data_IF_977342952404
#
_entry.id   IF_977342952404
#
_cell.length_a   1.000
_cell.length_b   1.000
_cell.length_c   1.000
_cell.angle_alpha   90.00
_cell.angle_beta   90.00
_cell.angle_gamma   90.00
#
_symmetry.space_group_name_H-M   'P 1'
#
loop_
_entity.id
_entity.type
_entity.pdbx_description
1 polymer ?
#
# COMPACT_ATOMS: atom_id res chain seq x y z
N UNK A 1 41.97 -13.07 -3.26
CA UNK A 1 40.71 -13.88 -3.18
C UNK A 1 40.32 -14.71 -1.90
N UNK A 2 40.02 -13.82 -0.96
CA UNK A 2 39.62 -13.74 -0.40
C UNK A 2 38.24 -12.99 0.48
N UNK A 3 38.32 -12.00 -0.30
CA UNK A 3 37.21 -10.69 0.23
C UNK A 3 36.08 -10.25 -1.03
N UNK A 4 36.11 -11.37 -1.70
CA UNK A 4 34.80 -11.63 -2.74
C UNK A 4 33.60 -12.49 -2.08
N UNK A 5 33.72 -13.72 -1.49
CA UNK A 5 33.23 -14.65 -0.72
C UNK A 5 32.98 -14.48 0.64
N UNK A 6 32.83 -13.54 1.10
CA UNK A 6 32.10 -12.88 2.46
C UNK A 6 31.29 -11.85 2.18
N UNK A 7 31.34 -11.60 0.97
CA UNK A 7 30.20 -10.34 0.36
C UNK A 7 29.23 -11.10 0.25
N UNK A 8 28.84 -12.55 -0.52
CA UNK A 8 28.05 -13.51 -1.28
C UNK A 8 27.74 -13.88 0.22
N UNK A 9 28.02 -14.44 1.65
CA UNK A 9 27.70 -14.86 2.26
C UNK A 9 26.52 -13.71 3.45
N UNK A 10 27.11 -11.88 3.33
CA UNK A 10 25.98 -11.42 3.47
C UNK A 10 25.00 -11.25 3.09
N UNK A 11 24.58 -11.59 1.75
CA UNK A 11 23.40 -10.76 0.93
C UNK A 11 22.54 -12.34 1.13
N UNK A 12 22.42 -13.06 2.17
CA UNK A 12 21.56 -14.52 2.49
C UNK A 12 20.73 -13.92 3.59
N UNK A 13 21.31 -12.66 4.62
CA UNK A 13 20.73 -12.64 6.36
C UNK A 13 19.71 -11.49 6.05
N UNK A 14 19.66 -10.96 4.88
CA UNK A 14 18.20 -9.84 5.14
C UNK A 14 17.44 -10.66 4.96
N UNK A 15 16.45 -10.23 6.11
CA UNK A 15 15.31 -11.02 6.10
C UNK A 15 13.97 -9.79 5.26
N UNK A 16 13.44 -11.25 4.78
CA UNK A 16 12.55 -10.28 3.63
C UNK A 16 11.78 -9.34 4.86
N UNK A 17 11.78 -8.93 5.79
CA UNK A 17 10.96 -8.36 6.43
C UNK A 17 11.14 -6.16 5.80
N UNK A 18 11.85 -6.05 4.75
CA UNK A 18 11.81 -4.93 4.57
C UNK A 18 10.39 -4.34 3.55
N UNK A 19 10.01 -5.59 3.14
CA UNK A 19 9.06 -4.96 2.37
C UNK A 19 7.97 -4.78 2.79
N UNK A 20 7.94 -5.85 3.90
CA UNK A 20 6.20 -5.61 4.55
C UNK A 20 6.16 -4.06 5.46
N UNK A 21 7.28 -3.60 5.97
CA UNK A 21 7.33 -2.16 6.45
C UNK A 21 7.06 -1.29 5.44
N UNK A 22 7.14 -1.60 3.83
CA UNK A 22 6.96 -0.21 3.10
C UNK A 22 5.40 -0.30 2.96
N UNK A 23 5.16 -1.60 2.09
CA UNK A 23 3.64 -2.03 2.63
C UNK A 23 2.61 -1.71 3.17
N UNK A 24 3.18 -1.68 4.69
CA UNK A 24 2.25 -1.14 5.79
C UNK A 24 2.35 0.38 5.58
N UNK A 25 2.84 0.98 5.49
CA UNK A 25 3.55 2.79 5.37
C UNK A 25 2.34 3.39 4.23
N UNK A 26 3.03 2.84 3.04
CA UNK A 26 1.94 2.75 1.56
C UNK A 26 0.43 2.51 1.55
N UNK A 27 -0.59 1.60 2.62
CA UNK A 27 -1.36 1.03 2.48
C UNK A 27 -1.88 2.37 3.12
N UNK A 28 -1.25 2.85 5.27
CA UNK A 28 -1.49 3.75 5.91
C UNK A 28 -1.70 5.04 5.11
N UNK A 29 -0.72 5.79 4.51
CA UNK A 29 -0.96 6.77 4.13
C UNK A 29 -1.92 6.62 3.20
N UNK A 30 -2.38 5.89 2.34
CA UNK A 30 -3.55 5.52 1.31
C UNK A 30 -4.57 5.98 1.60
N UNK A 31 -4.53 4.95 3.37
CA UNK A 31 -6.23 5.38 4.34
C UNK A 31 -6.48 6.39 4.59
N UNK A 32 -5.43 7.33 5.34
CA UNK A 32 -5.34 8.44 5.81
C UNK A 32 -5.12 9.81 4.66
N UNK A 33 -5.61 9.48 4.16
CA UNK A 33 -5.21 10.13 2.66
C UNK A 33 -6.89 10.36 1.83
N UNK A 34 -7.50 9.04 2.64
CA UNK A 34 -9.30 8.93 2.19
C UNK A 34 -9.90 10.13 3.14
N UNK A 35 -10.72 11.04 2.98
CA UNK A 35 -11.86 11.94 3.70
C UNK A 35 -13.42 10.91 3.35
N UNK A 36 -14.04 11.14 4.71
CA UNK A 36 -15.57 10.14 5.06
C UNK A 36 -16.26 10.91 4.33
N UNK A 37 -16.17 12.47 4.23
CA UNK A 37 -17.21 13.15 3.39
C UNK A 37 -17.18 13.12 2.03
N UNK A 38 -15.97 12.93 1.79
CA UNK A 38 -15.38 12.85 0.37
C UNK A 38 -15.70 11.40 -0.03
N UNK A 39 -15.68 10.62 0.64
CA UNK A 39 -16.24 8.98 0.19
C UNK A 39 -17.64 8.94 -0.03
N UNK A 40 -18.23 9.26 1.17
CA UNK A 40 -19.84 9.70 0.89
C UNK A 40 -20.26 10.60 -0.63
N UNK A 41 -19.70 11.90 -1.24
CA UNK A 41 -20.10 13.01 -1.39
C UNK A 41 -19.71 12.46 -3.31
N UNK A 42 -18.30 11.93 -3.51
CA UNK A 42 -17.95 11.80 -4.90
C UNK A 42 -17.89 10.13 -5.00
N UNK A 43 -18.90 10.16 -6.06
CA UNK A 43 -18.83 8.60 -6.74
C UNK A 43 -17.64 8.57 -7.50
N UNK A 44 -16.84 9.39 -8.18
CA UNK A 44 -15.99 9.32 -8.55
C UNK A 44 -14.67 9.51 -8.14
N UNK A 45 -14.33 9.15 -6.50
CA UNK A 45 -13.05 8.85 -5.87
C UNK A 45 -12.02 8.06 -6.47
N UNK A 46 -13.01 7.19 -6.58
CA UNK A 46 -12.18 5.76 -6.96
C UNK A 46 -11.18 6.11 -8.27
N UNK A 47 -12.35 6.83 -9.06
CA UNK A 47 -11.51 6.82 -10.41
C UNK A 47 -10.55 7.95 -10.45
N UNK A 48 -10.52 8.87 -9.14
CA UNK A 48 -9.49 9.47 -8.77
C UNK A 48 -8.18 9.16 -8.21
N UNK A 49 -8.49 7.55 -7.24
CA UNK A 49 -7.42 7.77 -6.54
C UNK A 49 -6.53 6.31 -7.62
N UNK A 50 -7.39 5.72 -8.89
CA UNK A 50 -6.83 5.41 -9.79
C UNK A 50 -5.96 5.90 -10.62
N UNK A 51 -6.34 7.39 -11.32
CA UNK A 51 -5.53 8.66 -11.73
C UNK A 51 -4.21 8.83 -11.07
N UNK A 52 -4.32 9.11 -9.93
CA UNK A 52 -3.47 9.56 -9.00
C UNK A 52 -2.63 8.73 -8.64
N UNK A 53 -2.71 7.04 -8.95
CA UNK A 53 -2.53 5.86 -8.88
C UNK A 53 -1.29 5.99 -10.04
N UNK A 54 -1.72 5.88 -11.54
CA UNK A 54 -1.39 5.06 -12.94
C UNK A 54 -0.61 6.80 -12.93
N UNK A 55 -0.31 7.74 -12.71
CA UNK A 55 0.26 9.24 -12.43
C UNK A 55 2.06 9.20 -12.39
N UNK A 56 1.68 8.45 -11.14
CA UNK A 56 3.09 8.28 -10.54
C UNK A 56 3.76 7.19 -10.87
N UNK A 57 2.66 6.10 -12.02
CA UNK A 57 3.52 4.58 -12.17
C UNK A 57 4.80 5.26 -13.17
N UNK A 58 5.98 5.32 -13.29
CA UNK A 58 7.23 4.66 -13.49
C UNK A 58 7.75 3.64 -12.91
N UNK A 59 7.37 3.14 -11.75
CA UNK A 59 8.26 2.49 -11.30
C UNK A 59 6.93 1.36 -10.94
N UNK A 60 7.63 0.08 -10.91
CA UNK A 60 6.90 -1.34 -11.01
C UNK A 60 6.81 -1.51 -9.34
N UNK A 61 6.92 -1.16 -8.83
CA UNK A 61 6.69 -1.09 -7.21
C UNK A 61 5.65 -0.63 -7.02
N UNK A 62 5.47 0.64 -7.25
CA UNK A 62 4.06 1.34 -7.59
C UNK A 62 2.69 0.43 -7.49
N UNK A 63 2.70 0.21 -9.08
CA UNK A 63 1.84 -0.72 -9.84
C UNK A 63 1.22 -1.98 -8.87
N UNK A 64 2.06 -2.63 -8.17
CA UNK A 64 1.16 -3.46 -7.44
C UNK A 64 1.09 -3.08 -6.48
N UNK A 65 1.14 -1.95 -6.01
CA UNK A 65 0.42 -1.43 -4.58
C UNK A 65 -1.07 -0.99 -5.12
N UNK A 66 -0.98 -0.15 -6.25
CA UNK A 66 -2.38 0.13 -6.91
C UNK A 66 -2.81 -0.11 -7.26
N UNK A 67 -2.92 -2.04 -7.94
CA UNK A 67 -3.59 -2.99 -7.91
C UNK A 67 -4.09 -3.39 -7.15
N UNK A 68 -3.06 -3.17 -5.53
CA UNK A 68 -4.09 -3.89 -4.17
C UNK A 68 -4.82 -3.40 -3.94
N UNK A 69 -4.35 -1.63 -3.48
CA UNK A 69 -5.21 -0.54 -2.98
C UNK A 69 -6.21 0.03 -3.95
N UNK A 70 -6.33 0.12 -5.09
CA UNK A 70 -7.43 0.74 -5.74
C UNK A 70 -7.67 -0.32 -6.46
N UNK A 71 -7.62 -1.32 -7.26
CA UNK A 71 -8.35 -2.04 -7.89
C UNK A 71 -9.25 -3.11 -7.22
N UNK A 72 -8.72 -3.59 -5.77
CA UNK A 72 -8.91 -4.13 -5.42
C UNK A 72 -9.76 -4.42 -4.61
N UNK A 73 -8.78 -3.75 -3.37
CA UNK A 73 -9.68 -3.12 -1.77
C UNK A 73 -10.21 -1.84 -2.00
N UNK A 74 -9.96 -1.16 -2.42
CA UNK A 74 -10.43 0.22 -2.74
C UNK A 74 -12.33 0.71 -1.59
N UNK A 75 -12.96 -0.62 -2.67
CA UNK A 75 -14.33 -0.09 -1.95
C UNK A 75 -14.78 -1.19 -1.05
N UNK A 76 -13.46 -1.98 -0.41
CA UNK A 76 -13.56 -2.97 1.10
C UNK A 76 -12.87 -1.31 2.28
N UNK A 77 -12.17 -0.87 1.82
CA UNK A 77 -11.07 0.31 2.82
C UNK A 77 -12.06 1.55 2.96
N UNK A 78 -13.08 1.99 1.89
CA UNK A 78 -13.81 2.81 1.75
C UNK A 78 -14.78 2.60 3.12
N UNK A 79 -15.18 1.45 3.38
CA UNK A 79 -16.46 0.64 3.88
C UNK A 79 -16.18 1.05 5.04
N UNK A 80 -14.90 -0.01 5.15
CA UNK A 80 -14.24 0.11 6.76
C UNK A 80 -14.06 1.92 7.41
N UNK A 81 -13.12 2.58 6.48
CA UNK A 81 -12.92 4.13 7.03
C UNK A 81 -14.66 4.52 7.40
N UNK A 82 -15.88 4.64 6.70
CA UNK A 82 -17.00 4.71 6.79
C UNK A 82 -17.28 4.01 8.28
N UNK A 83 -17.05 2.82 8.43
CA UNK A 83 -17.30 1.81 10.01
C UNK A 83 -16.48 2.69 10.98
N UNK A 84 -15.67 3.79 10.74
CA UNK A 84 -14.88 4.27 12.12
C UNK A 84 -13.77 3.11 12.29
N UNK A 85 -13.24 2.53 11.50
CA UNK A 85 -11.99 1.82 11.39
C UNK A 85 -10.52 2.57 11.37
N UNK A 86 -9.61 2.20 11.98
CA UNK A 86 -7.95 2.81 11.96
C UNK A 86 -7.07 2.00 11.24
N UNK A 87 -6.49 3.50 10.07
CA UNK A 87 -5.68 2.71 9.03
C UNK A 87 -4.88 1.59 9.91
N UNK A 88 -4.26 1.43 11.07
CA UNK A 88 -3.24 0.47 10.91
C UNK A 88 -4.38 -0.97 11.25
N UNK A 89 -5.69 -0.85 11.68
CA UNK A 89 -6.80 -2.30 11.49
C UNK A 89 -7.20 -2.54 10.03
N UNK A 90 -7.19 -1.56 9.22
CA UNK A 90 -7.79 -1.88 8.31
C UNK A 90 -6.47 -2.35 7.12
N UNK A 91 -5.54 -1.72 7.25
CA UNK A 91 -4.02 -2.44 6.45
C UNK A 91 -3.44 -3.92 7.06
N UNK A 92 -4.10 -4.11 8.70
CA UNK A 92 -3.96 -5.80 8.89
C UNK A 92 -4.85 -6.69 8.01
N UNK A 93 -6.29 -6.10 7.78
CA UNK A 93 -7.20 -6.67 7.41
C UNK A 93 -7.16 -6.86 5.91
N UNK A 94 -6.16 -6.22 4.90
CA UNK A 94 -5.56 -6.45 3.68
C UNK A 94 -4.26 -7.08 3.52
N UNK A 95 -3.83 -7.55 4.53
CA UNK A 95 -2.51 -8.06 4.31
C UNK A 95 -1.59 -7.34 3.76
N UNK A 96 -1.59 -5.94 4.28
CA UNK A 96 -0.32 -5.21 4.08
C UNK A 96 0.38 -4.46 5.22
N UNK A 97 -0.29 -4.96 6.31
CA UNK A 97 0.19 -5.10 7.55
C UNK A 97 0.21 -6.40 8.19
#
# INVERSE_FOLDING_TARGET
MYTFTTYLLFLSIIPLSHGKGLECAVCQQFVEGLDKEEIKADKNLKKKAERDCRQILDMPVIDDYCVKLVDKEFDKITQMILNDEKPDVICKKIDMC
#
